data_IF_264397320321
#
_entry.id   IF_264397320321
#
_cell.length_a   1.000
_cell.length_b   1.000
_cell.length_c   1.000
_cell.angle_alpha   90.00
_cell.angle_beta   90.00
_cell.angle_gamma   90.00
#
_symmetry.space_group_name_H-M   'P 1'
#
loop_
_entity.id
_entity.type
_entity.pdbx_description
1 polymer ?
#
# COMPACT_ATOMS: atom_id res chain seq x y z
N UNK A 1 -38.16 43.40 12.00
CA UNK A 1 -37.06 42.96 13.08
C UNK A 1 -37.82 41.79 13.70
N UNK A 2 -38.75 41.45 14.68
CA UNK A 2 -39.01 40.69 15.21
C UNK A 2 -40.00 39.95 15.28
N UNK A 3 -40.55 40.06 14.44
CA UNK A 3 -41.50 38.70 13.79
C UNK A 3 -40.83 37.71 13.15
N UNK A 4 -39.85 38.55 12.43
CA UNK A 4 -38.79 37.52 11.35
C UNK A 4 -37.84 36.48 12.53
N UNK A 5 -37.57 36.70 13.63
CA UNK A 5 -37.04 36.46 14.31
C UNK A 5 -37.81 35.54 15.27
N UNK A 6 -38.93 35.03 14.88
CA UNK A 6 -39.86 34.22 15.95
C UNK A 6 -39.94 33.30 14.32
N UNK A 7 -40.15 33.05 13.27
CA UNK A 7 -39.97 32.65 12.06
C UNK A 7 -38.82 31.65 12.39
N UNK A 8 -37.78 32.19 12.56
CA UNK A 8 -36.55 31.55 12.59
C UNK A 8 -36.53 30.46 13.82
N UNK A 9 -36.97 31.06 15.19
CA UNK A 9 -36.71 30.49 16.13
C UNK A 9 -38.01 28.74 15.93
N UNK A 10 -39.03 28.77 15.69
CA UNK A 10 -40.07 28.21 15.17
C UNK A 10 -39.12 26.97 14.22
N UNK A 11 -38.84 27.58 13.10
CA UNK A 11 -37.81 26.10 12.06
C UNK A 11 -36.99 25.71 12.80
N UNK A 12 -36.17 26.44 13.22
CA UNK A 12 -34.86 25.41 14.34
C UNK A 12 -35.57 24.82 15.63
N UNK A 13 -36.65 24.67 16.38
CA UNK A 13 -37.62 23.77 17.21
C UNK A 13 -37.66 22.93 16.43
N UNK A 14 -38.15 22.79 15.04
CA UNK A 14 -39.19 21.70 14.32
C UNK A 14 -37.78 20.58 14.07
N UNK A 15 -36.60 21.34 14.09
CA UNK A 15 -35.61 19.85 13.23
C UNK A 15 -34.22 19.82 14.24
N UNK A 16 -34.57 19.77 15.44
CA UNK A 16 -33.53 19.52 16.51
C UNK A 16 -32.86 18.01 16.63
N UNK A 17 -32.28 17.31 15.50
CA UNK A 17 -31.60 16.26 15.75
C UNK A 17 -31.12 15.71 17.21
N UNK A 18 -31.48 14.52 17.96
CA UNK A 18 -31.31 13.63 18.79
C UNK A 18 -30.03 13.24 18.56
N UNK A 19 -29.22 12.92 19.99
CA UNK A 19 -28.21 12.06 20.12
C UNK A 19 -28.66 10.55 20.10
N UNK A 20 -28.45 9.47 19.26
CA UNK A 20 -29.21 8.43 19.12
C UNK A 20 -28.71 7.24 19.95
N UNK A 21 -27.96 7.93 21.29
CA UNK A 21 -27.63 7.28 22.24
C UNK A 21 -27.86 7.53 23.23
N UNK A 22 -27.84 9.22 23.99
CA UNK A 22 -28.73 9.34 25.38
C UNK A 22 -29.78 10.27 25.20
N UNK A 23 -30.16 10.55 23.91
CA UNK A 23 -31.50 11.58 23.72
C UNK A 23 -31.15 13.13 23.80
N UNK A 24 -30.06 13.65 23.63
CA UNK A 24 -30.01 15.18 24.26
C UNK A 24 -29.82 15.42 22.89
N UNK A 25 -30.43 16.51 22.48
CA UNK A 25 -30.94 17.33 21.60
C UNK A 25 -29.41 17.70 20.83
N UNK A 26 -29.02 17.93 19.91
CA UNK A 26 -27.81 18.73 18.97
C UNK A 26 -28.28 19.59 18.30
N UNK A 27 -26.62 20.62 18.60
CA UNK A 27 -26.86 22.17 18.30
C UNK A 27 -26.72 21.73 16.56
N UNK A 28 -27.11 22.45 15.72
CA UNK A 28 -26.53 22.73 14.38
C UNK A 28 -25.14 23.25 14.48
N UNK A 29 -24.06 23.15 13.52
CA UNK A 29 -23.03 23.93 13.83
C UNK A 29 -22.99 24.37 12.13
N UNK A 30 -22.29 25.28 11.83
CA UNK A 30 -22.32 26.35 10.56
C UNK A 30 -22.99 27.29 10.25
N UNK A 31 -23.04 28.42 9.44
CA UNK A 31 -23.94 29.68 9.03
C UNK A 31 -24.66 29.10 8.48
N UNK A 32 -24.88 28.13 7.04
CA UNK A 32 -25.75 27.24 6.53
C UNK A 32 -26.89 27.58 6.78
N UNK A 33 -27.15 27.15 7.92
CA UNK A 33 -28.38 26.44 8.86
C UNK A 33 -29.29 27.78 9.03
N UNK A 34 -28.98 29.12 8.62
CA UNK A 34 -29.05 30.35 8.95
C UNK A 34 -29.94 31.00 7.50
N UNK A 35 -29.46 30.14 6.64
CA UNK A 35 -30.44 30.56 5.46
C UNK A 35 -31.28 30.10 4.64
N UNK A 36 -32.66 30.87 4.45
CA UNK A 36 -33.59 30.66 4.45
C UNK A 36 -34.20 28.87 2.91
N UNK A 37 -32.99 28.93 2.48
CA UNK A 37 -33.05 28.71 0.91
C UNK A 37 -32.02 27.00 1.13
N UNK A 38 -31.92 26.14 2.09
CA UNK A 38 -30.81 25.15 2.33
C UNK A 38 -31.67 23.82 3.18
N UNK A 39 -31.16 23.48 2.15
CA UNK A 39 -31.71 21.70 2.07
C UNK A 39 -31.80 21.19 3.41
N UNK A 40 -32.88 20.84 4.59
CA UNK A 40 -32.90 20.53 6.11
C UNK A 40 -31.80 18.98 5.92
N UNK A 41 -31.84 18.64 5.16
CA UNK A 41 -30.97 17.51 4.76
C UNK A 41 -29.26 17.63 4.70
N UNK A 42 -28.76 19.07 4.88
CA UNK A 42 -27.12 19.37 4.78
C UNK A 42 -27.24 19.97 5.87
N UNK A 43 -27.94 20.01 7.02
CA UNK A 43 -27.40 20.70 8.38
C UNK A 43 -26.57 19.97 8.92
N UNK A 44 -25.41 19.87 9.62
CA UNK A 44 -24.62 19.51 10.57
C UNK A 44 -24.73 19.90 11.61
N UNK A 45 -24.56 18.84 12.60
CA UNK A 45 -24.93 19.32 13.89
C UNK A 45 -23.67 18.65 14.44
N UNK A 46 -23.69 19.06 16.16
CA UNK A 46 -22.12 19.24 17.05
C UNK A 46 -22.52 17.61 16.95
N UNK A 47 -21.04 17.01 17.30
CA UNK A 47 -21.07 15.54 18.24
C UNK A 47 -21.31 15.71 19.30
N UNK A 48 -22.33 14.74 19.82
CA UNK A 48 -22.46 14.45 21.45
C UNK A 48 -21.41 14.20 22.22
N UNK A 49 -21.26 15.06 23.27
CA UNK A 49 -20.31 14.51 24.27
C UNK A 49 -20.48 13.15 25.05
N UNK A 50 -21.39 12.28 25.22
CA UNK A 50 -21.93 11.22 25.77
C UNK A 50 -21.06 10.29 25.40
N UNK A 51 -20.37 9.10 26.32
CA UNK A 51 -19.32 8.22 26.19
C UNK A 51 -19.53 7.55 25.26
N UNK A 52 -20.84 6.68 24.48
CA UNK A 52 -21.19 5.98 23.60
C UNK A 52 -21.06 6.68 22.34
N UNK A 53 -21.67 8.22 22.22
CA UNK A 53 -21.27 8.80 21.09
C UNK A 53 -19.58 9.10 20.67
N UNK A 54 -18.87 9.33 22.26
CA UNK A 54 -17.34 9.69 21.76
C UNK A 54 -16.74 8.04 21.13
N UNK A 55 -17.17 7.22 21.75
CA UNK A 55 -17.19 5.91 21.05
C UNK A 55 -16.76 5.88 20.03
N UNK A 56 -18.50 5.89 19.18
CA UNK A 56 -19.07 5.75 18.01
C UNK A 56 -17.81 7.01 16.52
N UNK A 57 -17.71 7.98 17.60
CA UNK A 57 -17.15 9.30 16.28
C UNK A 57 -15.81 9.30 16.44
N UNK A 58 -14.91 8.39 17.47
CA UNK A 58 -13.34 7.72 17.24
C UNK A 58 -13.50 6.66 16.42
N UNK A 59 -14.25 5.92 16.51
CA UNK A 59 -14.16 4.75 15.65
C UNK A 59 -14.41 5.08 14.07
N UNK A 60 -15.91 5.79 13.81
CA UNK A 60 -15.97 6.57 12.83
C UNK A 60 -14.65 7.42 12.29
N UNK A 61 -14.16 8.48 12.79
CA UNK A 61 -12.92 8.93 12.25
C UNK A 61 -12.08 8.39 11.75
N UNK A 62 -11.85 7.08 12.88
CA UNK A 62 -10.86 6.16 12.06
C UNK A 62 -10.98 5.30 11.07
N UNK A 63 -11.99 5.12 10.53
CA UNK A 63 -12.25 4.89 9.47
C UNK A 63 -12.56 5.71 8.05
N UNK A 64 -12.79 6.76 8.61
CA UNK A 64 -12.99 7.88 7.66
C UNK A 64 -11.48 8.50 7.10
N UNK A 65 -10.34 8.76 8.15
CA UNK A 65 -8.92 8.66 8.25
C UNK A 65 -8.28 7.17 7.44
N UNK A 66 -8.61 6.29 8.14
CA UNK A 66 -8.43 5.06 6.58
C UNK A 66 -8.66 4.91 5.75
N UNK A 67 -9.79 5.36 5.20
CA UNK A 67 -10.42 5.88 4.07
C UNK A 67 -9.16 6.55 3.02
N UNK A 68 -9.26 7.61 3.59
CA UNK A 68 -9.13 9.11 2.95
C UNK A 68 -7.02 8.66 2.64
N UNK A 69 -6.72 7.82 3.74
CA UNK A 69 -5.25 7.94 3.14
C UNK A 69 -4.84 6.74 2.38
N UNK A 70 -6.06 6.22 2.10
CA UNK A 70 -5.94 4.88 1.07
C UNK A 70 -6.10 5.31 0.15
N UNK A 71 -7.09 6.12 -0.03
CA UNK A 71 -7.54 7.13 -1.87
C UNK A 71 -6.10 7.76 -1.87
N UNK A 72 -5.16 8.54 -0.72
CA UNK A 72 -4.22 9.04 -1.36
C UNK A 72 -3.61 8.16 -1.69
N UNK A 73 -3.18 7.29 -1.21
CA UNK A 73 -2.20 6.43 -1.85
C UNK A 73 -2.46 5.79 -2.87
N UNK A 74 -3.37 5.53 -3.17
CA UNK A 74 -3.99 5.22 -4.65
C UNK A 74 -3.50 6.47 -5.73
N UNK A 75 -4.06 7.60 -4.96
CA UNK A 75 -3.48 8.97 -6.30
C UNK A 75 -2.05 8.77 -6.92
N UNK A 76 -0.91 8.63 -5.55
CA UNK A 76 -0.14 8.54 -5.45
C UNK A 76 1.05 7.49 -6.12
N UNK A 77 0.58 6.74 -5.88
CA UNK A 77 0.64 5.29 -7.31
C UNK A 77 0.46 5.35 -8.47
N UNK A 78 -0.70 5.88 -8.63
CA UNK A 78 -1.12 6.24 -10.09
C UNK A 78 -0.56 7.28 -10.58
N UNK A 79 0.22 7.96 -10.00
CA UNK A 79 1.17 9.35 -10.56
C UNK A 79 2.65 8.79 -10.77
N UNK A 80 2.53 7.96 -9.86
CA UNK A 80 4.22 6.90 -10.12
C UNK A 80 4.44 5.86 -11.52
N UNK A 81 3.06 5.20 -11.67
CA UNK A 81 2.87 4.17 -12.57
C UNK A 81 3.01 5.22 -13.31
N UNK A 82 2.02 6.36 -13.92
CA UNK A 82 1.94 7.04 -14.93
C UNK A 82 3.21 7.83 -15.80
N UNK A 83 4.33 8.47 -14.91
CA UNK A 83 5.51 9.20 -14.98
C UNK A 83 6.65 7.57 -15.18
N UNK A 84 6.16 7.04 -14.50
CA UNK A 84 7.60 5.41 -15.03
C UNK A 84 6.93 4.74 -15.91
N UNK A 85 7.80 4.35 -17.19
CA UNK A 85 7.25 3.51 -18.03
C UNK A 85 7.27 1.91 -17.81
N UNK A 86 7.83 1.71 -16.48
CA UNK A 86 7.53 0.35 -16.11
C UNK A 86 6.11 -0.02 -15.87
N UNK A 87 5.40 1.76 -15.46
CA UNK A 87 3.68 0.73 -15.15
C UNK A 87 2.71 -0.01 -16.00
N UNK A 88 3.30 0.91 -17.76
CA UNK A 88 2.26 0.37 -18.67
C UNK A 88 3.07 -0.93 -19.08
N UNK A 89 4.07 -1.22 -18.69
CA UNK A 89 4.68 -2.57 -19.51
C UNK A 89 3.55 -4.12 -18.55
N UNK A 90 3.85 -3.60 -17.45
CA UNK A 90 3.51 -4.61 -16.27
C UNK A 90 1.58 -5.21 -16.51
N UNK A 91 1.36 -3.41 -17.16
CA UNK A 91 -0.57 -3.79 -16.77
C UNK A 91 -0.84 -5.27 -17.82
N UNK A 92 -0.24 -5.52 -18.41
CA UNK A 92 -0.71 -6.82 -19.44
C UNK A 92 -0.52 -8.15 -19.20
N UNK A 93 0.49 -8.33 -18.08
CA UNK A 93 0.54 -9.58 -17.69
C UNK A 93 -0.09 -9.78 -16.44
N UNK A 94 -0.60 -11.31 -16.99
CA UNK A 94 -1.48 -11.82 -16.01
C UNK A 94 -1.26 -13.44 -15.99
N UNK A 95 -1.61 -14.29 -15.27
CA UNK A 95 -1.38 -15.27 -15.01
C UNK A 95 -1.96 -16.70 -16.09
N UNK A 96 -3.03 -16.21 -16.71
CA UNK A 96 -3.60 -16.47 -18.40
C UNK A 96 -2.83 -16.26 -19.26
N UNK A 97 -1.63 -15.75 -19.92
CA UNK A 97 -0.71 -14.95 -20.83
C UNK A 97 0.64 -15.56 -20.40
N UNK A 98 1.17 -15.75 -19.15
CA UNK A 98 1.79 -17.00 -18.40
C UNK A 98 2.70 -17.80 -19.33
N UNK A 99 3.78 -18.10 -20.04
CA UNK A 99 4.24 -19.25 -20.90
C UNK A 99 4.89 -19.70 -19.66
N UNK A 100 3.88 -21.08 -19.43
CA UNK A 100 4.03 -22.67 -18.23
C UNK A 100 4.98 -23.53 -18.90
N UNK A 101 5.83 -23.60 -17.94
CA UNK A 101 6.31 -25.58 -18.24
C UNK A 101 5.94 -26.54 -17.26
N UNK A 102 5.91 -27.89 -17.32
CA UNK A 102 5.64 -28.61 -16.30
C UNK A 102 6.60 -28.17 -15.02
N UNK A 103 7.64 -27.60 -15.15
CA UNK A 103 8.34 -27.72 -14.04
C UNK A 103 8.18 -25.97 -13.23
N UNK A 104 7.48 -25.59 -14.00
CA UNK A 104 6.65 -24.00 -13.04
C UNK A 104 5.01 -24.01 -12.52
N UNK A 105 4.48 -25.20 -13.32
CA UNK A 105 3.21 -25.26 -12.80
C UNK A 105 2.96 -25.24 -11.32
N UNK A 106 3.86 -26.24 -10.60
CA UNK A 106 4.13 -25.95 -9.37
C UNK A 106 3.65 -24.66 -8.47
N UNK A 107 5.30 -23.76 -8.87
CA UNK A 107 5.15 -22.35 -8.56
C UNK A 107 4.12 -21.69 -9.05
N UNK A 108 3.54 -21.46 -10.79
CA UNK A 108 2.23 -20.92 -10.33
C UNK A 108 0.78 -20.72 -9.94
N UNK A 109 0.77 -22.39 -9.13
CA UNK A 109 -0.48 -22.66 -8.40
C UNK A 109 0.27 -21.97 -7.50
N UNK A 110 1.11 -22.24 -6.47
CA UNK A 110 1.60 -21.49 -5.43
C UNK A 110 1.10 -20.05 -5.07
N UNK A 111 1.34 -19.41 -6.65
CA UNK A 111 1.61 -18.09 -6.44
C UNK A 111 -0.45 -17.86 -6.43
N UNK A 112 -0.73 -18.49 -7.57
CA UNK A 112 -2.49 -18.03 -7.50
C UNK A 112 -2.94 -18.34 -5.93
N UNK A 113 -2.78 -19.54 -5.10
CA UNK A 113 -3.33 -20.01 -4.04
C UNK A 113 -2.41 -18.39 -2.88
N UNK A 114 -1.09 -17.88 -2.67
CA UNK A 114 -0.97 -17.08 -2.50
C UNK A 114 -1.76 -15.69 -2.56
N UNK A 115 -1.95 -15.60 -3.99
CA UNK A 115 -2.89 -13.91 -4.01
C UNK A 115 -4.43 -14.09 -3.36
N UNK A 116 -5.16 -15.41 -3.38
CA UNK A 116 -6.16 -15.85 -2.79
C UNK A 116 -5.73 -15.44 -1.27
N UNK A 117 -4.92 -15.95 -0.54
CA UNK A 117 -5.03 -15.84 0.75
C UNK A 117 -4.66 -14.34 0.87
N UNK A 118 -3.61 -13.33 0.05
CA UNK A 118 -3.74 -12.03 0.69
C UNK A 118 -5.40 -10.94 0.32
N UNK A 119 -6.12 -11.82 -0.61
CA UNK A 119 -7.18 -11.09 -0.80
C UNK A 119 -7.74 -10.89 0.37
N UNK A 120 -7.82 -12.48 1.26
CA UNK A 120 -8.66 -12.51 1.93
C UNK A 120 -8.41 -12.58 3.05
N UNK A 121 -6.94 -12.37 3.55
CA UNK A 121 -6.36 -11.97 4.77
C UNK A 121 -5.47 -11.33 4.94
N UNK A 122 -5.31 -10.42 5.95
CA UNK A 122 -4.51 -9.13 6.46
C UNK A 122 -2.70 -9.76 6.58
N UNK A 123 -2.88 -10.81 7.06
CA UNK A 123 -1.34 -11.67 7.70
C UNK A 123 -0.75 -12.67 6.48
N UNK A 124 -0.49 -12.39 5.40
CA UNK A 124 0.00 -13.66 4.55
C UNK A 124 1.86 -12.59 4.57
N UNK A 125 2.47 -13.74 5.12
CA UNK A 125 3.85 -13.95 4.68
C UNK A 125 4.13 -13.27 3.38
N UNK A 126 4.98 -12.95 3.27
CA UNK A 126 6.02 -12.33 2.09
C UNK A 126 6.06 -13.61 0.99
N UNK A 127 6.80 -13.05 -0.24
CA UNK A 127 7.53 -14.00 -1.02
C UNK A 127 9.05 -13.58 -1.71
N UNK A 128 10.13 -14.62 -1.76
CA UNK A 128 11.18 -14.46 -2.16
C UNK A 128 11.42 -15.51 -3.47
N UNK A 129 11.37 -14.92 -4.96
CA UNK A 129 11.09 -15.40 -6.12
C UNK A 129 12.68 -15.74 -6.39
N UNK A 130 12.91 -16.60 -6.62
CA UNK A 130 14.38 -16.90 -7.38
C UNK A 130 14.04 -17.67 -8.51
N UNK A 131 15.28 -17.44 -9.10
CA UNK A 131 15.55 -17.78 -10.52
C UNK A 131 16.33 -17.21 -11.57
N UNK A 132 17.08 -17.87 -12.57
CA UNK A 132 17.84 -17.32 -13.14
C UNK A 132 17.52 -16.11 -14.31
N UNK A 133 17.77 -15.16 -14.89
CA UNK A 133 17.15 -13.72 -16.20
C UNK A 133 16.71 -14.79 -17.19
N UNK A 134 15.58 -14.29 -17.50
CA UNK A 134 14.62 -14.49 -18.34
C UNK A 134 13.30 -15.67 -17.96
N UNK A 135 13.38 -16.52 -16.89
CA UNK A 135 12.46 -17.20 -16.64
C UNK A 135 10.99 -17.36 -16.62
N UNK A 136 10.69 -15.61 -16.10
CA UNK A 136 9.81 -15.29 -16.15
C UNK A 136 8.88 -14.75 -14.84
N UNK A 137 10.14 -14.26 -13.77
CA UNK A 137 10.00 -13.78 -12.60
C UNK A 137 9.31 -12.34 -12.51
N UNK A 138 9.78 -11.33 -13.25
CA UNK A 138 8.90 -10.47 -13.69
C UNK A 138 7.86 -10.70 -14.08
N UNK A 139 7.09 -11.62 -14.81
CA UNK A 139 5.81 -11.80 -15.26
C UNK A 139 4.74 -12.24 -14.25
N UNK A 140 5.44 -13.64 -13.59
CA UNK A 140 4.67 -13.96 -12.21
C UNK A 140 4.46 -12.71 -11.42
N UNK A 141 5.34 -11.71 -10.42
CA UNK A 141 5.04 -11.03 -9.91
C UNK A 141 3.98 -10.04 -10.75
N UNK A 142 4.31 -9.61 -11.77
CA UNK A 142 3.10 -8.62 -12.90
C UNK A 142 1.83 -9.21 -12.37
N UNK A 143 1.70 -10.49 -12.27
CA UNK A 143 0.39 -11.23 -12.43
C UNK A 143 0.03 -11.17 -11.03
N UNK A 144 0.87 -11.05 -9.86
CA UNK A 144 0.34 -11.70 -8.81
C UNK A 144 -0.05 -9.45 -8.09
N UNK A 145 0.68 -8.79 -8.73
CA UNK A 145 -0.34 -7.29 -8.24
C UNK A 145 -1.20 -7.09 -8.58
N UNK A 146 -1.41 -7.72 -10.59
CA UNK A 146 -2.76 -7.18 -11.23
C UNK A 146 -3.82 -7.70 -10.51
N UNK A 147 -3.41 -9.18 -10.19
CA UNK A 147 -4.70 -9.69 -9.63
C UNK A 147 -5.38 -8.64 -8.37
N UNK A 148 -4.10 -8.80 -7.52
CA UNK A 148 -4.17 -8.16 -6.21
C UNK A 148 -5.05 -6.19 -6.34
N UNK A 149 -4.83 -5.60 -7.13
CA UNK A 149 -5.10 -4.45 -7.95
C UNK A 149 -6.84 -4.52 -8.30
N UNK A 150 -6.95 -5.88 -9.15
CA UNK A 150 -8.13 -6.21 -9.52
C UNK A 150 -9.17 -6.16 -8.28
N UNK A 151 -8.48 -6.57 -7.30
CA UNK A 151 -9.48 -6.88 -5.86
C UNK A 151 -8.90 -6.20 -4.91
N UNK A 152 -9.15 -4.70 -5.30
CA UNK A 152 -9.23 -3.20 -4.49
C UNK A 152 -7.75 -3.56 -3.62
N UNK A 153 -6.66 -4.47 -3.64
CA UNK A 153 -5.36 -3.88 -2.88
C UNK A 153 -4.85 -2.89 -3.54
N UNK A 154 -3.79 -2.31 -2.75
CA UNK A 154 -2.94 -0.99 -2.81
C UNK A 154 -1.52 -2.05 -3.19
N UNK A 155 -0.95 -1.82 -4.53
CA UNK A 155 0.06 -2.44 -4.67
C UNK A 155 1.09 -1.61 -5.59
N UNK A 156 2.24 -1.56 -4.70
CA UNK A 156 3.45 -0.83 -5.24
C UNK A 156 4.42 -1.38 -5.79
N UNK A 157 4.87 -1.69 -7.23
CA UNK A 157 5.65 -2.53 -7.73
C UNK A 157 6.69 -1.37 -8.38
N UNK A 158 8.16 -2.33 -8.35
CA UNK A 158 9.25 -1.36 -9.07
C UNK A 158 10.37 -2.06 -8.90
N UNK A 159 11.48 -1.72 -8.91
CA UNK A 159 13.00 -1.95 -8.92
C UNK A 159 13.39 -1.20 -7.82
N UNK A 160 14.30 -1.46 -6.98
CA UNK A 160 14.74 -0.72 -5.26
C UNK A 160 15.10 0.74 -6.00
N UNK A 161 16.21 0.39 -6.66
CA UNK A 161 16.69 2.07 -8.06
C UNK A 161 15.40 2.61 -8.03
N UNK A 162 14.23 2.23 -8.66
CA UNK A 162 13.54 3.84 -8.86
C UNK A 162 12.78 3.61 -7.60
N UNK A 163 12.42 3.25 -6.89
CA UNK A 163 11.75 3.75 -5.75
C UNK A 163 12.41 4.52 -4.51
N UNK A 164 13.83 4.43 -4.45
CA UNK A 164 14.76 4.78 -3.85
C UNK A 164 14.65 5.95 -4.82
N UNK A 165 15.17 6.46 -5.86
CA UNK A 165 14.86 7.91 -6.57
C UNK A 165 13.91 8.60 -6.82
N UNK A 166 12.54 7.64 -6.46
CA UNK A 166 11.53 8.83 -6.23
C UNK A 166 11.47 9.24 -5.07
N UNK A 167 12.18 8.67 -3.77
CA UNK A 167 12.50 9.11 -2.70
C UNK A 167 13.44 10.50 -2.61
N UNK A 168 14.48 9.96 -3.48
CA UNK A 168 15.39 11.66 -3.59
C UNK A 168 14.82 12.68 -4.50
N UNK A 169 13.81 12.38 -5.23
CA UNK A 169 13.75 13.45 -6.21
C UNK A 169 12.59 14.21 -5.36
N UNK A 170 12.14 13.61 -3.64
CA UNK A 170 11.26 14.87 -3.27
C UNK A 170 12.18 15.72 -2.49
N UNK A 171 13.39 15.40 -2.43
CA UNK A 171 14.40 16.38 -1.72
C UNK A 171 14.67 17.63 -2.95
N UNK A 172 14.28 17.49 -4.19
CA UNK A 172 13.81 19.04 -4.83
C UNK A 172 13.04 19.66 -5.21
N UNK A 173 11.64 18.38 -4.84
CA UNK A 173 10.55 19.47 -4.78
C UNK A 173 9.68 19.63 -3.59
N UNK A 174 9.43 20.76 -2.75
CA UNK A 174 9.18 21.10 -1.61
C UNK A 174 7.69 20.63 -1.56
N UNK A 175 6.82 19.52 -2.67
CA UNK A 175 5.46 19.26 -2.44
C UNK A 175 5.69 18.40 -1.62
N UNK A 176 6.31 16.98 -1.76
CA UNK A 176 6.44 15.90 -0.61
C UNK A 176 7.49 15.70 0.52
N UNK A 177 7.05 15.34 0.95
CA UNK A 177 8.07 14.70 1.93
C UNK A 177 8.59 13.37 1.68
N UNK A 178 9.98 13.43 2.01
CA UNK A 178 10.68 11.78 2.30
C UNK A 178 10.04 11.08 3.22
N UNK A 179 9.28 11.65 4.07
CA UNK A 179 8.58 10.53 5.46
C UNK A 179 7.49 10.50 4.63
N UNK A 180 6.86 11.08 3.79
CA UNK A 180 5.41 10.45 3.35
C UNK A 180 5.31 9.33 1.95
N UNK A 181 6.98 9.29 1.57
CA UNK A 181 6.93 8.50 0.25
C UNK A 181 7.21 7.06 1.06
N UNK A 182 8.36 7.09 2.58
CA UNK A 182 8.54 6.09 3.26
C UNK A 182 7.36 5.39 4.23
N UNK A 183 6.58 6.76 4.27
CA UNK A 183 5.25 6.21 4.92
C UNK A 183 4.17 5.03 3.71
N UNK A 184 3.89 5.80 2.78
CA UNK A 184 3.46 4.88 1.55
C UNK A 184 4.13 3.74 1.06
N UNK A 185 5.56 3.48 1.21
CA UNK A 185 6.23 2.39 1.09
C UNK A 185 5.68 0.97 1.97
N UNK A 186 6.03 1.85 3.18
CA UNK A 186 5.62 0.70 4.47
C UNK A 186 4.52 0.35 4.94
N UNK A 187 3.03 0.95 4.23
CA UNK A 187 2.02 0.85 4.39
C UNK A 187 1.00 0.37 3.61
N UNK A 188 1.52 0.50 2.70
CA UNK A 188 0.58 0.01 1.05
C UNK A 188 0.49 -1.61 1.25
N UNK A 189 -0.72 -2.31 0.72
CA UNK A 189 -1.17 -3.52 0.95
C UNK A 189 0.24 -4.44 0.67
N UNK A 190 0.48 -4.54 -0.72
CA UNK A 190 1.67 -5.10 -1.18
C UNK A 190 2.63 -4.26 -1.66
N UNK A 191 4.19 -4.50 -1.41
CA UNK A 191 5.08 -4.00 -2.23
C UNK A 191 6.02 -4.88 -2.68
N UNK A 192 6.13 -5.07 -3.72
CA UNK A 192 7.07 -5.88 -4.74
C UNK A 192 8.67 -5.01 -5.05
N UNK A 193 9.58 -5.63 -4.89
CA UNK A 193 10.90 -4.94 -5.20
C UNK A 193 11.29 -6.19 -6.16
N UNK A 194 11.15 -5.98 -7.51
CA UNK A 194 11.72 -6.89 -8.81
C UNK A 194 13.16 -6.40 -9.17
N UNK A 195 13.87 -7.91 -9.09
CA UNK A 195 15.20 -7.84 -9.72
C UNK A 195 16.13 -7.51 -8.54
N UNK A 196 16.19 -7.37 -7.66
CA UNK A 196 16.84 -7.13 -6.13
C UNK A 196 18.62 -8.14 -6.26
N UNK A 197 19.35 -6.96 -6.02
CA UNK A 197 20.75 -7.82 -5.83
C UNK A 197 21.23 -7.10 -7.14
N UNK A 198 20.90 -6.68 -8.49
CA UNK A 198 21.53 -6.45 -9.36
C UNK A 198 22.05 -4.83 -9.69
N UNK A 199 21.60 -3.94 -8.48
CA UNK A 199 21.96 -2.71 -8.16
C UNK A 199 22.82 -2.34 -7.49
N UNK A 200 23.97 -1.21 -7.44
CA UNK A 200 24.97 -0.92 -6.53
C UNK A 200 24.13 -0.23 -5.45
N UNK A 201 24.16 -0.49 -4.23
CA UNK A 201 23.33 -0.07 -3.36
C UNK A 201 24.20 1.10 -2.16
N UNK A 202 23.57 2.06 -1.81
CA UNK A 202 24.70 3.13 -1.19
C UNK A 202 23.78 3.08 0.40
N UNK A 203 24.75 3.22 1.43
CA UNK A 203 24.60 2.91 2.37
C UNK A 203 23.22 3.51 2.98
N UNK A 204 22.51 5.12 2.32
CA UNK A 204 21.93 5.78 2.15
C UNK A 204 19.91 4.64 1.66
N UNK A 205 20.92 4.13 0.35
CA UNK A 205 19.39 3.26 0.03
C UNK A 205 19.35 2.20 1.26
N UNK A 206 20.51 1.35 2.07
CA UNK A 206 20.62 0.38 2.66
C UNK A 206 19.74 0.97 4.04
N UNK A 207 19.54 2.11 4.57
CA UNK A 207 19.02 2.50 5.66
C UNK A 207 17.12 3.08 5.22
N UNK A 208 17.30 3.63 4.04
CA UNK A 208 15.93 3.19 3.59
C UNK A 208 15.22 1.82 3.40
N UNK A 209 15.79 1.31 2.83
CA UNK A 209 15.41 -0.55 2.51
C UNK A 209 14.87 -1.07 4.26
N UNK A 210 16.09 -0.65 4.94
CA UNK A 210 15.55 -1.06 6.32
C UNK A 210 14.43 -0.67 6.98
N UNK A 211 13.89 0.48 7.11
CA UNK A 211 13.31 1.30 7.88
C UNK A 211 12.12 0.56 6.70
N UNK A 212 11.86 0.53 5.57
CA UNK A 212 10.93 0.00 4.80
C UNK A 212 10.32 -1.27 5.40
N UNK A 213 11.36 -2.17 5.49
CA UNK A 213 11.22 -3.84 5.74
C UNK A 213 10.96 -3.79 7.22
N UNK A 214 11.17 -2.85 8.34
CA UNK A 214 11.08 -2.98 9.64
C UNK A 214 9.77 -2.39 9.54
N UNK A 215 9.12 -1.63 8.99
CA UNK A 215 7.58 -1.01 9.60
C UNK A 215 6.57 -2.32 8.76
N UNK A 216 7.38 -2.41 7.88
CA UNK A 216 6.28 -3.62 7.15
C UNK A 216 6.33 -4.87 7.82
N UNK A 217 7.33 -5.59 8.68
CA UNK A 217 7.17 -6.37 9.40
C UNK A 217 6.40 -6.01 10.84
N UNK A 218 6.69 -5.36 11.60
CA UNK A 218 6.03 -4.50 12.61
C UNK A 218 4.38 -4.60 11.96
N UNK A 219 4.23 -4.07 11.05
CA UNK A 219 2.57 -4.34 10.65
C UNK A 219 2.27 -5.50 10.08
N UNK A 220 3.11 -6.23 9.97
CA UNK A 220 2.30 -7.67 9.28
C UNK A 220 2.34 -7.35 7.80
N UNK A 221 2.98 -6.41 7.37
CA UNK A 221 2.53 -6.07 5.44
C UNK A 221 3.09 -7.25 4.84
N UNK A 222 3.17 -7.78 3.56
CA UNK A 222 3.43 -8.80 3.06
C UNK A 222 4.79 -7.90 1.95
N UNK A 223 6.09 -8.56 1.79
CA UNK A 223 6.88 -7.84 0.62
C UNK A 223 7.02 -8.93 -0.38
N UNK A 224 7.05 -8.95 -1.90
CA UNK A 224 7.24 -9.84 -2.67
C UNK A 224 8.88 -9.43 -3.32
N UNK A 225 9.86 -10.15 -3.75
CA UNK A 225 11.19 -10.03 -3.68
C UNK A 225 11.21 -10.53 -5.16
N UNK A 226 11.54 -10.39 -6.32
CA UNK A 226 12.72 -11.26 -7.20
C UNK A 226 13.50 -11.05 -6.97
N UNK A 227 15.02 -12.34 -7.16
CA UNK A 227 16.30 -12.19 -7.26
C UNK A 227 16.90 -13.25 -8.45
N UNK A 228 17.98 -13.41 -8.39
CA UNK A 228 18.57 -14.35 -9.61
C UNK A 228 20.14 -14.93 -8.69
N UNK A 229 19.75 -13.96 -7.56
CA UNK A 229 21.07 -14.44 -6.42
C UNK A 229 20.47 -15.13 -5.55
N UNK A 230 20.95 -16.32 -4.68
CA UNK A 230 20.83 -17.20 -3.24
C UNK A 230 20.98 -16.12 -2.43
N UNK A 231 20.57 -16.55 -1.19
CA UNK A 231 21.17 -15.47 0.24
C UNK A 231 22.35 -15.00 0.66
N UNK A 232 23.34 -16.13 0.36
CA UNK A 232 24.52 -15.18 0.25
C UNK A 232 25.22 -14.55 -0.80
N UNK A 233 25.04 -14.77 -2.02
CA UNK A 233 25.14 -13.84 -3.11
C UNK A 233 24.42 -12.72 -3.04
N UNK A 234 23.30 -12.66 -1.88
CA UNK A 234 22.96 -11.33 -1.79
C UNK A 234 23.37 -10.23 -0.99
N UNK A 235 23.98 -11.23 0.31
CA UNK A 235 25.13 -10.64 1.26
C UNK A 235 26.29 -9.90 0.72
N UNK A 236 26.86 -10.64 -0.12
CA UNK A 236 28.23 -10.57 -0.46
C UNK A 236 28.33 -8.72 -1.84
N UNK A 237 26.86 -8.86 -2.29
CA UNK A 237 26.59 -7.93 -3.19
C UNK A 237 26.07 -7.15 -2.70
N UNK A 238 25.25 -6.80 -1.56
CA UNK A 238 25.77 -5.85 -0.73
C UNK A 238 26.22 -5.14 0.05
N UNK A 239 27.10 -5.81 0.69
CA UNK A 239 28.77 -5.79 1.35
C UNK A 239 29.46 -4.93 0.73
N UNK A 240 29.71 -4.89 -0.75
CA UNK A 240 30.78 -4.25 -1.14
C UNK A 240 30.38 -2.90 -0.96
N UNK A 241 29.07 -2.44 -0.16
CA UNK A 241 28.94 -0.78 0.09
C UNK A 241 28.60 -0.65 1.41
N UNK A 242 29.53 -1.20 2.44
CA UNK A 242 30.11 -0.69 3.31
C UNK A 242 29.77 -0.96 5.00
N UNK A 243 28.33 -1.37 4.87
CA UNK A 243 27.78 -1.60 6.41
C UNK A 243 27.38 -3.12 6.51
N UNK A 244 28.34 -4.10 6.61
CA UNK A 244 27.98 -5.81 6.49
C UNK A 244 26.92 -6.07 7.62
N UNK A 245 27.02 -5.39 9.08
CA UNK A 245 25.96 -5.41 10.16
C UNK A 245 24.29 -5.29 9.26
N UNK A 246 24.27 -3.98 8.94
CA UNK A 246 22.78 -3.91 8.11
C UNK A 246 22.56 -4.27 6.87
N UNK A 247 23.33 -4.96 6.53
CA UNK A 247 23.02 -6.04 5.26
C UNK A 247 22.56 -7.19 5.71
N UNK A 248 23.32 -7.69 6.61
CA UNK A 248 22.83 -8.98 7.46
C UNK A 248 21.35 -9.06 7.57
N UNK A 249 21.44 -7.83 8.65
CA UNK A 249 19.82 -7.03 9.05
C UNK A 249 18.41 -6.93 8.51
N UNK A 250 19.02 -6.85 7.00
CA UNK A 250 18.21 -6.81 5.69
C UNK A 250 17.52 -8.07 5.46
N UNK A 251 18.32 -8.45 5.02
CA UNK A 251 18.54 -10.20 3.87
C UNK A 251 18.15 -11.38 5.24
N UNK A 252 18.29 -10.90 6.52
CA UNK A 252 17.82 -11.80 7.37
C UNK A 252 16.13 -11.75 7.92
N UNK A 253 16.17 -10.97 8.10
CA UNK A 253 14.67 -10.21 8.03
C UNK A 253 13.94 -10.47 7.04
N UNK A 254 14.38 -10.28 5.24
CA UNK A 254 13.48 -10.67 4.04
C UNK A 254 13.28 -11.89 4.24
N UNK A 255 13.94 -13.30 4.67
CA UNK A 255 13.92 -14.57 4.70
C UNK A 255 13.12 -14.89 6.44
N UNK A 256 12.93 -13.85 7.03
CA UNK A 256 12.07 -14.55 8.14
C UNK A 256 10.90 -13.98 7.51
N UNK A 257 10.63 -13.24 6.89
CA UNK A 257 8.77 -12.16 6.27
C UNK A 257 8.74 -13.17 5.34
N UNK A 258 9.33 -13.93 4.91
CA UNK A 258 9.00 -14.13 3.25
C UNK A 258 9.23 -16.06 2.90
N UNK A 259 8.13 -16.42 2.11
CA UNK A 259 8.71 -18.14 1.95
C UNK A 259 9.55 -17.88 0.66
N UNK A 260 10.28 -18.90 0.24
CA UNK A 260 11.16 -18.99 -1.06
C UNK A 260 10.54 -19.42 -1.76
N UNK A 261 10.25 -19.12 -3.19
CA UNK A 261 9.72 -19.98 -4.65
C UNK A 261 10.57 -19.87 -6.13
N UNK A 262 10.95 -20.81 -6.00
CA UNK A 262 12.15 -21.06 -7.02
C UNK A 262 11.61 -21.36 -8.86
N UNK A 263 11.68 -20.19 -9.88
CA UNK A 263 11.34 -20.43 -10.95
C UNK A 263 12.70 -21.26 -11.95
N UNK A 264 12.23 -22.34 -12.62
CA UNK A 264 13.17 -22.70 -13.53
C UNK A 264 13.33 -22.51 -14.50
N UNK A 265 14.49 -22.54 -15.10
CA UNK A 265 14.72 -22.15 -16.71
C UNK A 265 13.74 -22.90 -17.79
N UNK A 266 13.30 -22.99 -18.55
CA UNK A 266 12.57 -23.76 -19.75
C UNK A 266 13.68 -23.94 -19.89
N UNK A 267 13.87 -25.60 -20.54
CA UNK A 267 15.37 -25.81 -20.98
C UNK A 267 14.49 -25.96 -22.64
N UNK A 268 15.35 -25.21 -23.19
CA UNK A 268 15.74 -24.57 -24.57
C UNK A 268 16.16 -26.32 -25.37
N UNK A 269 15.15 -27.10 -25.96
CA UNK A 269 15.82 -27.85 -26.25
C UNK A 269 16.10 -27.24 -27.82
N UNK A 270 17.29 -27.36 -27.91
CA UNK A 270 17.88 -26.93 -28.80
C UNK A 270 17.93 -27.95 -30.71
N UNK A 271 17.18 -27.65 -31.21
CA UNK A 271 16.67 -28.41 -32.68
C UNK A 271 17.55 -27.93 -33.46
#
# INVERSE_FOLDING_TARGET
MALENIKYKEVIHKKLKKCEYCGRELTPIGLDYLYANFSPDNIEYERCTCKKAQEYWKEKDKKDYEITKRKHFREVINKIYKQNYSGMKFQNLNFENFNSNSENELAIAIAKDYVNKNITSVNANGLIIMGKSGVGKTHLVASIANKLIENDKIVLMGRLTTLLDMIKETFKDNTKSENELIELYSNVDMIIIDDLGTEIISNWALEKLYTIIENRNENRLPIIITTRFDKQELIERFSQSQDEQLVDAIISKLYQMCYGLTLKSMKKELV
#
